data_IF_677896821544
#
_entry.id   IF_677896821544
#
_cell.length_a   1.000
_cell.length_b   1.000
_cell.length_c   1.000
_cell.angle_alpha   90.00
_cell.angle_beta   90.00
_cell.angle_gamma   90.00
#
_symmetry.space_group_name_H-M   'P 1'
#
loop_
_entity.id
_entity.type
_entity.pdbx_description
1 polymer ?
#
# COMPACT_ATOMS: atom_id res chain seq x y z
N UNK A 1 13.17 -0.65 24.79
CA UNK A 1 12.81 0.76 25.29
C UNK A 1 10.98 0.00 24.93
N UNK A 2 10.84 0.62 23.65
CA UNK A 2 9.02 0.90 23.05
C UNK A 2 8.51 -0.81 23.05
N UNK A 3 9.46 -1.61 22.66
CA UNK A 3 8.92 -2.96 22.31
C UNK A 3 8.97 -3.87 23.58
N UNK A 4 9.68 -3.44 24.76
CA UNK A 4 9.66 -4.10 26.08
C UNK A 4 7.93 -3.17 27.13
N UNK A 5 7.91 -1.95 26.51
CA UNK A 5 6.64 -1.26 27.26
C UNK A 5 5.77 -1.73 26.34
N UNK A 6 5.41 -2.01 25.18
CA UNK A 6 4.30 -2.30 24.00
C UNK A 6 3.84 -3.82 24.90
N UNK A 7 4.93 -4.91 25.34
CA UNK A 7 4.78 -6.05 25.80
C UNK A 7 4.31 -6.76 27.48
N UNK A 8 4.60 -5.36 28.27
CA UNK A 8 4.00 -5.11 29.10
C UNK A 8 2.62 -4.66 29.50
N UNK A 9 2.41 -3.81 29.27
CA UNK A 9 1.20 -2.95 29.27
C UNK A 9 -0.19 -3.92 28.97
N UNK A 10 -0.86 -4.29 29.36
CA UNK A 10 -2.06 -4.78 29.42
C UNK A 10 -2.80 -4.13 28.78
N UNK A 11 -2.93 -2.84 28.31
CA UNK A 11 -4.02 -2.00 27.16
C UNK A 11 -3.39 -1.36 26.18
N UNK A 12 -1.76 -1.85 26.08
CA UNK A 12 -1.53 -1.24 24.98
C UNK A 12 -1.31 -1.90 23.60
N UNK A 13 -1.79 -1.68 22.31
CA UNK A 13 -1.47 -2.18 21.39
C UNK A 13 -1.04 -1.19 20.44
N UNK A 14 0.18 -2.00 19.47
CA UNK A 14 0.72 -1.51 18.28
C UNK A 14 -0.23 -2.10 16.99
N UNK A 15 -0.43 -0.73 15.94
CA UNK A 15 -0.73 -0.56 14.88
C UNK A 15 0.30 -0.60 13.76
N UNK A 16 0.59 -0.89 12.82
CA UNK A 16 1.53 -0.95 12.28
C UNK A 16 1.32 -0.48 10.80
N UNK A 17 1.89 0.35 10.10
CA UNK A 17 1.02 1.12 8.72
C UNK A 17 2.24 0.58 8.03
N UNK A 18 2.23 -0.72 7.88
CA UNK A 18 3.86 -1.20 6.53
C UNK A 18 3.41 -0.96 5.33
N UNK A 19 3.92 -1.72 3.66
CA UNK A 19 3.70 -1.39 2.72
C UNK A 19 3.57 -2.59 1.58
N UNK A 20 2.96 -2.89 0.57
CA UNK A 20 3.26 -3.51 -0.62
C UNK A 20 4.99 -3.63 -0.92
N UNK A 21 5.40 -2.87 -0.71
CA UNK A 21 7.16 -3.07 -1.13
C UNK A 21 7.73 -4.25 -0.42
N UNK A 22 7.36 -4.76 0.84
CA UNK A 22 7.60 -6.12 1.47
C UNK A 22 7.93 -7.26 0.71
N UNK A 23 6.72 -6.88 -0.47
CA UNK A 23 6.94 -8.15 -1.88
C UNK A 23 7.49 -7.57 -3.14
N UNK A 24 8.27 -6.63 -3.36
CA UNK A 24 8.71 -5.62 -4.40
C UNK A 24 9.80 -6.80 -5.12
N UNK A 25 10.13 -7.88 -4.18
CA UNK A 25 11.33 -8.71 -5.17
C UNK A 25 9.99 -10.20 -5.88
N UNK A 26 8.69 -10.00 -5.88
CA UNK A 26 8.03 -10.87 -6.34
C UNK A 26 6.94 -9.97 -7.80
N UNK A 27 7.60 -10.53 -8.69
CA UNK A 27 7.04 -9.73 -9.72
C UNK A 27 5.96 -10.19 -10.65
N UNK A 28 6.05 -11.48 -10.56
CA UNK A 28 5.03 -12.57 -11.36
C UNK A 28 3.44 -12.09 -11.00
N UNK A 29 3.03 -12.62 -9.50
CA UNK A 29 1.60 -12.50 -9.26
C UNK A 29 1.33 -11.13 -7.80
N UNK A 30 0.43 -10.90 -7.81
CA UNK A 30 -0.24 -10.26 -6.46
C UNK A 30 0.20 -10.90 -5.41
N UNK A 31 0.22 -10.77 -3.94
CA UNK A 31 0.76 -10.94 -3.00
C UNK A 31 -0.61 -11.22 -2.05
N UNK A 32 -0.48 -12.01 -0.93
CA UNK A 32 -1.43 -12.18 -0.10
C UNK A 32 -0.82 -11.69 1.31
N UNK A 33 -2.18 -11.96 2.61
CA UNK A 33 -1.58 -12.17 3.65
C UNK A 33 -0.42 -12.51 4.33
N UNK A 34 -0.35 -14.31 4.09
CA UNK A 34 0.59 -15.56 4.18
C UNK A 34 1.44 -16.00 3.70
N UNK A 35 2.10 -14.82 2.38
CA UNK A 35 3.26 -14.84 1.65
C UNK A 35 4.30 -14.34 2.08
N UNK A 36 5.78 -15.33 1.76
CA UNK A 36 6.79 -14.76 2.83
C UNK A 36 7.20 -13.44 1.75
N UNK A 37 7.18 -12.78 2.60
CA UNK A 37 7.69 -11.34 2.40
C UNK A 37 9.62 -11.21 1.92
N UNK A 38 9.52 -10.51 0.88
CA UNK A 38 10.77 -10.54 -0.13
C UNK A 38 10.87 -8.99 -0.60
N UNK A 39 11.99 -8.10 -0.64
CA UNK A 39 12.38 -7.21 -1.37
C UNK A 39 13.69 -6.85 -1.74
N UNK A 40 13.23 -6.26 -2.62
CA UNK A 40 14.91 -6.00 -3.03
C UNK A 40 15.31 -4.28 -3.00
N UNK A 41 14.24 -3.62 -2.58
CA UNK A 41 14.78 -2.23 -2.31
C UNK A 41 15.13 -1.78 -0.69
N UNK A 42 15.71 -0.88 -0.21
CA UNK A 42 16.09 -0.54 0.84
C UNK A 42 14.86 -0.26 1.65
N UNK A 43 13.77 0.48 1.30
CA UNK A 43 12.60 0.57 2.23
C UNK A 43 11.88 -0.60 2.09
N UNK A 44 11.78 -1.42 1.60
CA UNK A 44 11.06 -2.70 1.52
C UNK A 44 11.74 -3.75 2.52
N UNK A 45 13.00 -3.72 2.75
CA UNK A 45 13.86 -4.38 3.61
C UNK A 45 13.73 -3.85 4.71
N UNK A 46 13.61 -2.06 5.22
CA UNK A 46 13.86 -1.61 6.18
C UNK A 46 12.04 -2.08 6.92
N UNK A 47 10.97 -2.24 6.26
CA UNK A 47 9.73 -2.77 6.04
C UNK A 47 9.33 -3.85 7.05
N UNK A 48 10.26 -4.93 6.37
CA UNK A 48 10.53 -6.23 6.61
C UNK A 48 11.08 -6.61 8.30
N UNK A 49 12.32 -5.93 8.21
CA UNK A 49 12.53 -5.96 9.65
C UNK A 49 12.19 -5.26 10.56
N UNK A 50 10.80 -4.04 10.75
CA UNK A 50 10.05 -3.66 11.29
C UNK A 50 8.50 -4.92 11.77
N UNK A 51 8.36 -5.43 10.67
CA UNK A 51 7.08 -6.43 10.88
C UNK A 51 8.04 -7.60 11.10
N UNK A 52 8.86 -8.10 11.10
CA UNK A 52 9.54 -9.67 12.33
C UNK A 52 9.75 -9.09 13.07
N UNK A 53 10.17 -7.41 13.94
CA UNK A 53 10.30 -7.05 15.41
C UNK A 53 9.12 -7.29 16.04
N UNK A 54 8.24 -6.80 14.99
CA UNK A 54 6.82 -6.62 15.95
C UNK A 54 6.21 -7.95 15.69
N UNK A 55 5.96 -8.41 14.93
CA UNK A 55 5.53 -9.81 15.20
C UNK A 55 5.95 -11.03 16.24
N UNK A 56 7.45 -10.46 16.74
CA UNK A 56 7.72 -10.68 18.25
C UNK A 56 6.96 -10.90 19.16
N UNK A 57 6.27 -9.26 19.61
CA UNK A 57 5.20 -9.55 20.17
C UNK A 57 4.12 -10.38 20.46
N UNK A 58 3.39 -10.55 21.25
CA UNK A 58 1.90 -11.28 21.29
C UNK A 58 0.92 -10.78 20.35
N UNK A 59 0.58 -11.86 19.57
CA UNK A 59 -0.46 -11.67 18.75
C UNK A 59 -1.30 -11.11 18.92
N UNK A 60 -1.98 -11.01 19.90
CA UNK A 60 -3.23 -10.06 20.43
C UNK A 60 -2.81 -8.56 20.55
N UNK A 61 -1.60 -8.18 20.48
CA UNK A 61 -0.96 -6.80 20.57
C UNK A 61 -0.55 -6.32 19.78
N UNK A 62 -0.46 -6.82 18.11
CA UNK A 62 0.25 -6.54 17.04
C UNK A 62 -1.05 -6.35 15.69
N UNK A 63 -1.15 -5.25 15.00
CA UNK A 63 -1.93 -5.17 14.16
C UNK A 63 -0.85 -4.60 12.67
N UNK A 64 -0.28 -5.43 11.92
CA UNK A 64 0.00 -5.08 10.90
C UNK A 64 -0.96 -4.72 9.08
N UNK A 65 -0.76 -3.22 8.82
CA UNK A 65 -1.74 -2.98 7.67
C UNK A 65 -0.14 -2.86 6.65
N UNK A 66 -0.54 -3.43 5.68
CA UNK A 66 0.13 -4.25 4.36
C UNK A 66 -0.43 -2.68 3.51
N UNK A 67 -0.44 -1.56 2.70
CA UNK A 67 -0.57 -1.25 2.53
C UNK A 67 -0.66 -0.70 0.52
N UNK A 68 -1.36 -0.67 -0.43
CA UNK A 68 -0.67 -1.24 -1.93
C UNK A 68 -0.70 0.76 -1.92
N UNK A 69 -0.61 1.38 -2.95
CA UNK A 69 -0.15 2.69 -3.03
C UNK A 69 -1.95 3.53 -2.81
N UNK A 70 -1.22 4.34 -2.43
CA UNK A 70 -2.34 5.30 -1.19
C UNK A 70 -2.74 6.69 -1.93
N UNK A 71 -3.94 7.40 -2.57
CA UNK A 71 -4.05 8.35 -3.44
C UNK A 71 -5.47 9.23 -2.25
N UNK A 72 -5.14 10.16 -2.07
CA UNK A 72 -6.00 11.15 -1.67
C UNK A 72 -5.86 12.81 -2.36
N UNK A 73 -6.40 13.67 -2.57
CA UNK A 73 -6.23 15.11 -2.88
C UNK A 73 -5.21 15.87 -2.56
N UNK A 74 -4.79 15.17 -1.03
CA UNK A 74 -3.51 15.96 -0.73
C UNK A 74 -2.31 14.59 -0.49
N UNK A 75 -2.31 13.87 -0.92
CA UNK A 75 -1.33 12.51 -0.68
C UNK A 75 -0.45 13.05 -1.38
N UNK A 76 1.29 12.71 -1.23
CA UNK A 76 2.54 12.84 -1.82
C UNK A 76 2.67 12.94 -3.39
N UNK A 77 1.84 11.59 -3.86
CA UNK A 77 1.53 10.85 -5.24
C UNK A 77 1.14 12.23 -6.35
N UNK A 78 -0.49 12.71 -5.54
CA UNK A 78 -1.18 13.58 -6.10
C UNK A 78 -0.59 15.15 -6.64
N UNK A 79 0.55 15.91 -5.06
CA UNK A 79 1.02 16.44 -5.11
C UNK A 79 2.03 16.66 -6.22
N UNK A 80 3.14 15.59 -6.43
CA UNK A 80 3.99 15.27 -7.16
C UNK A 80 3.35 15.59 -8.59
N UNK A 81 2.00 14.76 -9.16
CA UNK A 81 1.53 14.90 -10.19
C UNK A 81 1.47 16.44 -10.60
N UNK A 82 0.44 17.34 -9.80
CA UNK A 82 0.27 18.66 -9.76
C UNK A 82 1.43 19.58 -10.21
N UNK A 83 2.81 18.90 -9.52
CA UNK A 83 3.38 20.20 -9.29
C UNK A 83 4.53 19.81 -10.98
N UNK A 84 4.47 18.17 -11.23
CA UNK A 84 4.98 17.80 -12.86
C UNK A 84 4.16 18.64 -13.91
N UNK A 85 2.18 18.71 -13.78
CA UNK A 85 1.67 19.61 -14.41
C UNK A 85 1.94 21.23 -14.70
N UNK A 86 1.90 22.02 -13.16
CA UNK A 86 2.74 23.09 -13.32
C UNK A 86 3.67 23.45 -14.11
N UNK A 87 5.12 22.19 -13.69
CA UNK A 87 6.39 22.73 -14.71
C UNK A 87 6.43 22.09 -15.62
N UNK A 88 4.97 22.04 -16.45
CA UNK A 88 5.24 21.21 -17.71
C UNK A 88 6.44 19.96 -17.87
N UNK A 89 6.93 19.65 -16.51
CA UNK A 89 7.42 18.12 -16.73
C UNK A 89 6.88 17.22 -17.09
N UNK A 90 7.61 16.09 -17.65
CA UNK A 90 6.68 14.97 -18.25
C UNK A 90 6.94 14.04 -16.79
N UNK A 91 5.30 13.39 -16.93
CA UNK A 91 4.96 12.12 -15.81
C UNK A 91 5.65 11.11 -15.83
N UNK A 92 6.29 10.48 -15.40
CA UNK A 92 6.60 8.89 -15.72
C UNK A 92 5.36 7.81 -15.66
N UNK A 93 5.19 7.44 -16.89
CA UNK A 93 4.36 5.82 -16.61
C UNK A 93 5.07 4.67 -16.85
N UNK A 94 4.30 3.77 -16.11
CA UNK A 94 5.33 2.37 -16.28
C UNK A 94 4.04 1.26 -16.83
N UNK A 95 4.06 1.24 -17.95
CA UNK A 95 2.99 0.04 -18.31
C UNK A 95 2.97 -1.55 -17.90
N UNK A 96 4.16 -1.95 -17.86
CA UNK A 96 3.97 -3.27 -17.14
C UNK A 96 3.81 -3.13 -16.02
N UNK A 97 3.49 -2.13 -15.14
CA UNK A 97 3.29 -2.20 -13.62
C UNK A 97 2.11 -2.62 -13.56
N UNK A 98 1.71 -3.56 -12.70
CA UNK A 98 0.15 -3.82 -12.08
C UNK A 98 -0.24 -3.81 -10.62
N UNK A 99 -1.16 -3.14 -10.38
CA UNK A 99 -0.66 -2.42 -8.96
C UNK A 99 -2.51 -2.58 -8.66
N UNK A 100 -2.61 -2.72 -6.98
CA UNK A 100 -4.00 -2.19 -6.27
C UNK A 100 -3.86 -0.71 -5.86
N UNK A 101 -4.77 -0.15 -5.76
CA UNK A 101 -4.92 1.19 -4.99
C UNK A 101 -5.90 1.37 -3.59
N UNK A 102 -5.47 2.01 -2.86
CA UNK A 102 -6.63 2.38 -1.64
C UNK A 102 -6.57 4.05 -1.88
N UNK A 103 -7.73 4.32 -0.86
CA UNK A 103 -7.74 6.14 -1.01
C UNK A 103 -7.14 6.22 0.53
N UNK A 104 -6.73 7.56 0.87
CA UNK A 104 -6.39 7.67 2.37
C UNK A 104 -7.63 7.92 3.14
N UNK A 105 -8.98 8.16 2.66
CA UNK A 105 -10.34 8.00 3.72
C UNK A 105 -10.55 7.10 3.60
N UNK A 106 -10.12 5.51 2.88
CA UNK A 106 -10.11 4.26 3.04
C UNK A 106 -9.31 3.42 4.20
N UNK A 107 -8.65 3.85 3.90
CA UNK A 107 -7.42 4.13 5.01
C UNK A 107 -7.55 3.57 6.20
N UNK A 108 -7.76 4.82 6.49
CA UNK A 108 -8.41 5.66 7.67
C UNK A 108 -9.70 5.10 8.34
N UNK A 109 -10.88 4.76 7.58
CA UNK A 109 -12.09 3.73 7.69
C UNK A 109 -11.39 2.32 8.82
N UNK A 110 -11.09 2.00 7.75
CA UNK A 110 -10.40 0.55 8.16
C UNK A 110 -9.40 0.62 8.82
N UNK A 111 -8.89 1.84 9.03
CA UNK A 111 -7.80 1.50 10.36
C UNK A 111 -9.16 1.93 11.71
N UNK A 112 -9.31 2.89 11.72
CA UNK A 112 -10.65 2.67 12.94
C UNK A 112 -11.20 1.32 13.41
N UNK A 113 -11.81 0.97 12.28
CA UNK A 113 -11.94 -0.31 12.17
C UNK A 113 -11.72 -1.34 13.26
N UNK A 114 -10.47 -1.28 12.84
CA UNK A 114 -9.01 -2.48 13.61
C UNK A 114 -8.87 -1.99 14.75
N UNK A 115 -8.91 -0.79 14.95
CA UNK A 115 -8.60 -0.28 16.28
C UNK A 115 -9.63 -0.35 17.25
N UNK A 116 -11.11 -0.13 17.21
CA UNK A 116 -11.53 -0.17 18.08
C UNK A 116 -12.39 -1.68 17.85
N UNK A 117 -12.65 -2.34 16.77
CA UNK A 117 -12.93 -3.72 16.72
C UNK A 117 -11.54 -4.99 17.52
N UNK A 118 -10.30 -3.95 18.25
CA UNK A 118 -9.37 -4.67 18.43
C UNK A 118 -9.22 -5.61 17.83
N UNK A 119 -9.06 -5.77 16.53
CA UNK A 119 -8.29 -6.76 15.29
C UNK A 119 -6.60 -7.00 15.52
N UNK A 120 -6.40 -8.15 15.17
CA UNK A 120 -5.41 -8.20 15.28
C UNK A 120 -4.39 -9.38 14.35
N UNK A 121 -3.41 -9.30 13.96
CA UNK A 121 -2.54 -10.09 12.95
C UNK A 121 -2.29 -9.06 11.59
N UNK A 122 -1.98 -9.82 10.57
CA UNK A 122 -1.66 -9.09 9.36
C UNK A 122 -2.79 -8.69 8.31
N UNK A 123 -3.04 -7.65 7.68
CA UNK A 123 -4.12 -7.33 7.37
C UNK A 123 -3.36 -6.05 5.63
N UNK A 124 -3.87 -7.27 4.59
CA UNK A 124 -3.58 -6.42 2.90
C UNK A 124 -5.58 -5.62 3.43
N UNK A 125 -4.47 -4.36 2.95
CA UNK A 125 -5.68 -3.07 3.00
C UNK A 125 -5.60 -2.91 1.49
N UNK A 126 -6.51 -2.79 0.74
CA UNK A 126 -6.57 -2.26 -0.89
C UNK A 126 -7.62 -2.63 -1.77
N UNK A 127 -7.86 -1.75 -2.98
CA UNK A 127 -8.94 -2.71 -3.88
C UNK A 127 -8.76 -4.04 -4.13
N UNK A 128 -9.47 -4.88 -4.68
CA UNK A 128 -9.40 -6.02 -4.76
C UNK A 128 -9.22 -6.39 -6.17
N UNK A 129 -9.51 -5.33 -7.11
CA UNK A 129 -9.27 -4.65 -8.17
C UNK A 129 -7.99 -4.56 -9.02
N UNK A 130 -6.90 -5.24 -9.83
CA UNK A 130 -6.04 -4.74 -10.29
C UNK A 130 -6.26 -3.67 -11.22
N UNK A 131 -4.80 -2.62 -11.21
CA UNK A 131 -5.34 -1.95 -12.42
C UNK A 131 -3.45 -1.65 -13.13
N UNK A 132 -3.83 -1.62 -14.57
CA UNK A 132 -2.46 -0.86 -14.85
C UNK A 132 -1.83 0.64 -14.22
N UNK A 133 -0.77 0.39 -14.18
CA UNK A 133 -0.47 1.89 -13.25
C UNK A 133 -0.43 2.98 -14.20
N UNK A 134 -0.15 2.52 -15.61
CA UNK A 134 -0.43 4.07 -17.12
C UNK A 134 -1.84 4.15 -17.20
N UNK A 135 -2.71 3.41 -17.12
CA UNK A 135 -3.70 3.82 -17.33
C UNK A 135 -4.98 4.46 -16.04
N UNK A 136 -4.36 4.19 -14.86
CA UNK A 136 -4.52 4.51 -13.62
C UNK A 136 -4.05 5.86 -13.38
N UNK A 137 -2.47 6.34 -13.84
CA UNK A 137 -2.20 7.43 -13.39
C UNK A 137 -3.05 8.57 -14.78
N UNK A 138 -3.16 8.13 -16.12
CA UNK A 138 -3.98 9.09 -16.75
C UNK A 138 -5.26 9.04 -16.33
N UNK A 139 -6.15 8.45 -16.48
CA UNK A 139 -7.16 8.70 -15.11
C UNK A 139 -7.37 9.59 -14.28
N UNK A 140 -6.39 9.63 -13.56
CA UNK A 140 -6.08 10.69 -12.19
C UNK A 140 -5.62 11.98 -13.03
N UNK A 141 -4.85 11.88 -13.88
CA UNK A 141 -4.21 13.07 -14.14
C UNK A 141 -5.70 13.95 -14.87
N UNK A 142 -6.06 13.29 -15.70
CA UNK A 142 -7.72 14.11 -16.64
C UNK A 142 -8.22 14.44 -15.65
N UNK A 143 -8.30 13.61 -14.55
CA UNK A 143 -9.33 14.37 -13.17
C UNK A 143 -9.06 15.49 -12.43
N UNK A 144 -7.68 15.65 -12.61
CA UNK A 144 -6.86 17.23 -11.39
C UNK A 144 -6.62 17.87 -12.62
N UNK A 145 -6.61 17.86 -13.88
CA UNK A 145 -6.11 19.23 -15.14
C UNK A 145 -6.82 18.70 -16.36
N UNK A 146 -6.98 19.94 -16.86
CA UNK A 146 -7.57 20.09 -18.33
C UNK A 146 -6.44 20.45 -19.57
N UNK A 147 -5.18 20.44 -18.45
CA UNK A 147 -3.99 20.43 -19.45
C UNK A 147 -3.68 19.13 -20.40
N UNK A 148 -3.11 18.87 -21.55
CA UNK A 148 -2.74 18.00 -21.80
C UNK A 148 -1.27 17.83 -21.26
N UNK A 149 -1.28 16.44 -20.61
CA UNK A 149 0.18 16.35 -19.88
C UNK A 149 1.46 15.71 -20.55
N UNK A 150 2.64 15.57 -20.34
CA UNK A 150 3.78 15.09 -21.00
C UNK A 150 3.72 14.09 -20.23
N UNK A 151 3.63 12.81 -21.01
CA UNK A 151 4.18 11.41 -20.53
C UNK A 151 5.51 10.65 -20.99
N UNK A 152 6.16 10.45 -19.92
CA UNK A 152 7.38 9.24 -20.33
C UNK A 152 7.22 7.92 -20.21
N UNK A 153 7.23 7.47 -21.24
CA UNK A 153 7.02 5.89 -21.05
C UNK A 153 8.15 4.97 -20.38
N UNK A 154 8.20 4.40 -18.92
CA UNK A 154 8.98 3.56 -18.38
C UNK A 154 9.10 2.04 -18.67
N UNK A 155 10.13 1.32 -19.16
CA UNK A 155 9.62 -0.25 -19.19
C UNK A 155 11.13 -0.40 -18.12
N UNK A 156 10.74 -1.23 -17.05
CA UNK A 156 11.54 -1.60 -16.49
C UNK A 156 12.43 -2.92 -16.16
N UNK A 157 11.54 -3.83 -17.19
CA UNK A 157 11.27 -5.28 -17.44
C UNK A 157 10.24 -5.33 -18.91
N UNK A 158 10.69 -6.19 -19.95
CA UNK A 158 9.28 -6.48 -20.74
C UNK A 158 8.37 -7.58 -20.52
N UNK A 159 8.41 -8.13 -19.01
CA UNK A 159 6.83 -8.90 -18.98
C UNK A 159 6.49 -7.86 -17.58
N UNK A 160 5.37 -8.33 -17.88
CA UNK A 160 4.61 -7.11 -16.54
C UNK A 160 4.87 -7.94 -14.91
N UNK A 161 4.92 -6.68 -14.15
CA UNK A 161 5.22 -6.86 -12.96
C UNK A 161 3.96 -6.37 -11.86
N UNK A 162 3.88 -7.30 -11.08
CA UNK A 162 2.92 -7.03 -9.72
C UNK A 162 3.43 -6.32 -8.34
N UNK A 163 2.80 -5.14 -8.51
CA UNK A 163 3.15 -4.84 -6.73
C UNK A 163 1.79 -4.60 -6.00
N UNK A 164 1.23 -5.54 -5.87
CA UNK A 164 -0.53 -5.29 -4.90
C UNK A 164 -0.12 -6.38 -4.21
N UNK A 165 -0.98 -5.90 -2.77
CA UNK A 165 -1.33 -6.83 -1.86
C UNK A 165 -2.83 -6.94 -1.58
N UNK A 166 -3.47 -8.49 -2.06
CA UNK A 166 -4.95 -8.16 -2.40
C UNK A 166 -5.18 -9.25 -1.42
N UNK A 167 -6.47 -8.94 -0.49
CA UNK A 167 -6.74 -9.35 1.08
C UNK A 167 -7.25 -10.87 0.51
N UNK A 168 -6.93 -12.58 0.74
CA UNK A 168 -7.18 -13.68 0.85
C UNK A 168 -8.11 -13.79 1.85
N UNK A 169 -8.19 -13.19 3.18
CA UNK A 169 -8.80 -13.49 4.04
C UNK A 169 -10.13 -12.15 4.18
N UNK A 170 -11.25 -12.51 4.07
CA UNK A 170 -11.99 -11.18 4.21
C UNK A 170 -12.25 -10.88 5.78
N UNK A 171 -10.96 -10.35 6.45
CA UNK A 171 -10.96 -9.34 7.61
C UNK A 171 -12.02 -8.35 8.25
N UNK A 172 -12.11 -7.80 6.97
CA UNK A 172 -12.87 -6.67 7.42
C UNK A 172 -14.09 -6.76 6.09
N UNK A 173 -15.65 -6.09 6.98
CA UNK A 173 -16.76 -5.85 6.47
C UNK A 173 -16.99 -5.40 5.21
N UNK A 174 -18.06 -6.06 4.54
CA UNK A 174 -18.03 -5.95 2.77
C UNK A 174 -17.49 -4.26 2.88
N UNK A 175 -18.92 -3.14 3.80
CA UNK A 175 -18.64 -1.86 3.49
C UNK A 175 -17.40 -1.26 3.40
N UNK A 176 -16.12 -1.91 3.98
CA UNK A 176 -14.96 -1.39 4.67
C UNK A 176 -13.84 -2.36 2.97
N UNK A 177 -14.44 -3.04 2.06
CA UNK A 177 -13.97 -3.66 1.44
C UNK A 177 -13.95 -1.95 0.15
N UNK A 178 -12.94 -2.66 -0.95
CA UNK A 178 -12.89 -1.45 -1.80
C UNK A 178 -12.78 -2.60 -3.37
N UNK A 179 -13.65 -2.23 -3.80
CA UNK A 179 -13.55 -2.96 -5.60
C UNK A 179 -13.21 -1.77 -6.49
#
# INVERSE_FOLDING_TARGET
HLFEYISLKKKCKMVFLSSANVFDAYSKYPSYENDTTLSNSIYGHFKIRLEQLFLKLPAKKIAILRLPMVFGAQSPRVNELKLHLELDAPIELFPNLIMNVISDQKVTQQLHYIINRNKHGIFHVGSKDLVHHDDFIKDLVSKISAKNPKFKLVYTTNDERYLAVLPKENKLPKHLQMY
#
